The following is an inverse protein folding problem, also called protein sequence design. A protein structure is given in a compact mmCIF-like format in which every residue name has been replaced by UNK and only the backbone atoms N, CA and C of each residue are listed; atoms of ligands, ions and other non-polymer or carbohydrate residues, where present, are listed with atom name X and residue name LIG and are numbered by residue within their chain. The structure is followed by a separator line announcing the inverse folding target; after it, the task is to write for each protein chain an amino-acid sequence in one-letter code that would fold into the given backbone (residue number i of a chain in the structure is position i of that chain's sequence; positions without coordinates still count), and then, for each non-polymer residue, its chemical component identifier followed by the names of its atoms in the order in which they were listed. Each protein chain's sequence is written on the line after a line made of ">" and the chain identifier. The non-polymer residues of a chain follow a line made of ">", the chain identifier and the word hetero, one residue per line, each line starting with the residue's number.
data_IF_219663751328
#
_entry.id   IF_219663751328
#
_cell.length_a   1.000
_cell.length_b   1.000
_cell.length_c   1.000
_cell.angle_alpha   90.00
_cell.angle_beta   90.00
_cell.angle_gamma   90.00
#
_symmetry.space_group_name_H-M   'P 1'
#
loop_
_entity.id
_entity.type
_entity.pdbx_description
1 polymer ?
#
# COMPACT_ATOMS: atom_id res chain seq x y z
N UNK A 1 33.84 9.05 -10.50
CA UNK A 1 32.40 9.23 -11.01
C UNK A 1 32.07 8.99 -9.47
N UNK A 2 30.14 10.08 -10.00
CA UNK A 2 29.66 10.26 -9.25
C UNK A 2 28.17 9.50 -9.46
N UNK A 3 28.15 8.95 -8.65
CA UNK A 3 26.37 7.19 -9.05
C UNK A 3 25.32 8.39 -8.13
N UNK A 4 24.61 8.92 -9.36
CA UNK A 4 23.38 10.03 -8.75
C UNK A 4 22.49 8.81 -8.71
N UNK A 5 22.56 8.10 -7.31
CA UNK A 5 20.58 7.63 -6.99
C UNK A 5 19.67 8.55 -7.69
N UNK A 6 19.23 8.45 -8.78
CA UNK A 6 18.04 9.40 -9.04
C UNK A 6 17.18 8.38 -8.16
N UNK A 7 16.15 9.14 -7.52
CA UNK A 7 15.06 8.58 -6.85
C UNK A 7 14.07 7.80 -6.93
N UNK A 8 13.72 6.38 -7.42
CA UNK A 8 12.84 5.35 -7.76
C UNK A 8 11.68 5.81 -7.63
N UNK A 9 11.66 6.38 -8.87
CA UNK A 9 10.28 7.31 -9.64
C UNK A 9 9.14 6.14 -9.69
N UNK A 10 8.69 6.29 -8.87
CA UNK A 10 7.24 5.04 -9.45
C UNK A 10 6.62 4.15 -8.21
N UNK A 11 6.49 4.64 -6.81
CA UNK A 11 6.29 4.03 -5.53
C UNK A 11 4.80 4.31 -6.00
N UNK A 12 3.53 3.36 -5.94
CA UNK A 12 2.51 3.60 -6.34
C UNK A 12 1.43 3.85 -5.14
N UNK A 13 2.35 4.02 -4.19
CA UNK A 13 1.62 3.26 -2.10
C UNK A 13 1.85 5.26 -1.57
N UNK A 14 2.46 5.87 -1.76
CA UNK A 14 2.50 7.30 -1.65
C UNK A 14 1.18 8.12 -2.10
N UNK A 15 0.99 8.48 -2.80
CA UNK A 15 -0.03 9.04 -3.53
C UNK A 15 -1.96 8.17 -2.94
N UNK A 16 -1.89 7.33 -2.64
CA UNK A 16 -3.08 6.70 -1.97
C UNK A 16 -3.31 7.08 -0.35
N UNK A 17 -2.47 7.16 0.39
CA UNK A 17 -2.47 7.71 1.77
C UNK A 17 -2.55 9.22 1.83
N UNK A 18 -2.03 9.99 0.59
CA UNK A 18 -2.17 11.35 0.46
C UNK A 18 -3.45 11.87 -0.09
N UNK A 19 -4.12 11.06 -1.01
CA UNK A 19 -5.75 11.25 -1.45
C UNK A 19 -6.52 11.29 -0.18
N UNK A 20 -6.24 10.09 0.72
CA UNK A 20 -6.94 10.03 2.06
C UNK A 20 -7.09 10.99 3.01
N UNK A 21 -5.52 11.60 3.10
CA UNK A 21 -5.38 12.77 3.95
C UNK A 21 -5.88 13.73 3.32
N UNK A 22 -5.78 13.87 2.25
CA UNK A 22 -6.57 15.50 1.38
C UNK A 22 -7.74 15.21 1.46
N UNK A 23 -8.96 14.11 1.34
CA UNK A 23 -9.91 14.02 1.50
C UNK A 23 -10.53 14.43 2.88
N UNK A 24 -9.98 14.22 4.02
CA UNK A 24 -10.31 14.04 5.32
C UNK A 24 -9.84 15.71 5.39
N UNK A 25 -8.76 16.51 4.82
CA UNK A 25 -8.44 17.81 5.02
C UNK A 25 -9.87 18.64 4.17
N UNK A 26 -10.41 18.16 2.84
CA UNK A 26 -11.54 19.04 2.48
C UNK A 26 -13.08 18.94 3.56
N UNK A 27 -12.99 17.56 4.32
CA UNK A 27 -14.12 17.73 5.18
C UNK A 27 -13.99 18.69 5.90
N UNK A 28 -12.79 18.43 6.95
CA UNK A 28 -12.65 19.62 7.83
C UNK A 28 -12.87 20.96 7.62
N UNK A 29 -12.47 21.30 6.33
CA UNK A 29 -12.64 22.86 5.87
C UNK A 29 -14.51 22.83 5.24
N UNK A 30 -14.80 22.05 4.73
CA UNK A 30 -16.45 21.53 4.39
C UNK A 30 -17.14 22.45 6.03
N UNK A 31 -16.52 21.53 7.05
CA UNK A 31 -17.24 21.10 8.06
C UNK A 31 -17.26 22.84 8.78
N UNK A 32 -15.93 23.49 8.83
CA UNK A 32 -15.96 25.01 9.62
C UNK A 32 -16.51 25.90 8.36
N UNK A 33 -17.26 25.42 7.09
CA UNK A 33 -17.23 26.61 6.47
C UNK A 33 -18.21 27.09 6.46
N UNK A 34 -19.18 28.57 6.29
CA UNK A 34 -20.19 28.58 6.66
C UNK A 34 -21.05 28.47 5.68
N UNK A 35 -21.46 27.52 4.82
CA UNK A 35 -22.37 27.46 3.83
C UNK A 35 -24.02 26.48 4.79
N UNK A 36 -24.62 26.70 3.83
CA UNK A 36 -25.95 26.43 4.59
C UNK A 36 -25.96 25.26 5.23
N UNK A 37 -27.24 24.97 6.14
CA UNK A 37 -26.91 23.62 6.58
C UNK A 37 -27.20 22.44 5.61
N UNK A 38 -28.05 22.51 4.67
CA UNK A 38 -28.55 21.48 3.86
C UNK A 38 -27.24 21.43 2.45
N UNK A 39 -26.81 22.80 2.15
CA UNK A 39 -25.23 22.26 1.38
C UNK A 39 -24.50 21.62 2.40
N UNK A 40 -24.13 22.11 3.46
CA UNK A 40 -22.70 21.23 4.02
C UNK A 40 -23.14 19.65 4.40
N UNK A 41 -24.57 19.57 4.39
CA UNK A 41 -24.59 17.91 4.56
C UNK A 41 -24.89 17.14 3.45
N UNK A 42 -25.31 17.95 2.45
CA UNK A 42 -25.08 17.32 0.82
C UNK A 42 -23.39 16.63 0.74
N UNK A 43 -22.90 18.31 0.84
CA UNK A 43 -21.26 17.77 0.75
C UNK A 43 -20.57 16.79 1.26
N UNK A 44 -20.68 16.97 2.94
CA UNK A 44 -20.31 15.83 3.62
C UNK A 44 -20.97 14.62 3.67
N UNK A 45 -21.80 14.17 2.52
CA UNK A 45 -22.50 12.80 2.43
C UNK A 45 -21.66 12.44 1.32
N UNK A 46 -21.23 13.42 0.39
CA UNK A 46 -20.49 13.15 -1.08
C UNK A 46 -19.22 12.64 -0.83
N UNK A 47 -18.40 13.69 -0.25
CA UNK A 47 -17.09 13.67 0.66
C UNK A 47 -17.26 11.93 1.56
N UNK A 48 -18.07 11.47 2.80
CA UNK A 48 -17.98 10.07 2.90
C UNK A 48 -18.41 9.26 2.28
N UNK A 49 -18.63 9.07 1.28
CA UNK A 49 -18.83 7.90 0.10
C UNK A 49 -17.49 8.10 -1.20
N UNK A 50 -17.26 9.10 -0.86
CA UNK A 50 -15.65 9.36 -2.23
C UNK A 50 -14.67 8.42 -0.86
N UNK A 51 -14.21 9.13 0.00
CA UNK A 51 -13.66 8.45 1.27
C UNK A 51 -13.54 6.78 1.39
N UNK A 52 -15.29 6.38 1.38
CA UNK A 52 -14.97 4.95 1.29
C UNK A 52 -14.91 3.98 -0.24
N UNK A 53 -14.99 4.82 -0.72
CA UNK A 53 -14.91 4.23 -2.38
C UNK A 53 -13.16 4.00 -2.53
N UNK A 54 -12.40 5.12 -1.96
CA UNK A 54 -10.78 5.27 -2.02
C UNK A 54 -10.55 4.41 -1.56
N UNK A 55 -10.67 4.35 0.05
CA UNK A 55 -10.26 3.15 0.80
C UNK A 55 -10.48 2.06 0.15
N UNK A 56 -12.26 1.91 -0.47
CA UNK A 56 -12.19 0.48 -0.62
C UNK A 56 -10.92 -0.20 -2.39
N UNK A 57 -10.79 1.13 -2.86
CA UNK A 57 -9.93 0.81 -4.44
C UNK A 57 -8.24 0.53 -3.87
N UNK A 58 -8.26 1.21 -2.67
CA UNK A 58 -6.99 1.44 -2.19
C UNK A 58 -6.43 0.35 -1.96
N UNK A 59 -7.56 -1.14 -1.03
CA UNK A 59 -7.38 -2.48 -0.34
C UNK A 59 -6.99 -2.80 -1.54
N UNK A 60 -7.92 -2.92 -2.98
CA UNK A 60 -7.90 -3.90 -4.21
C UNK A 60 -6.56 -3.63 -4.01
N UNK A 61 -5.87 -2.60 -4.43
CA UNK A 61 -4.88 -2.24 -5.07
C UNK A 61 -3.47 -3.12 -4.45
N UNK A 62 -3.47 -2.60 -3.14
CA UNK A 62 -2.59 -3.45 -2.46
C UNK A 62 -2.47 -4.56 -2.14
N UNK A 63 -3.79 -5.35 -2.11
CA UNK A 63 -4.08 -6.27 -1.92
C UNK A 63 -3.26 -7.52 -3.27
N UNK A 64 -3.76 -6.80 -4.49
CA UNK A 64 -3.04 -7.60 -5.67
C UNK A 64 -1.76 -6.98 -5.41
N UNK A 65 -1.25 -6.02 -5.59
CA UNK A 65 0.07 -5.98 -5.52
C UNK A 65 0.97 -6.52 -4.56
N UNK A 66 0.28 -6.97 -3.65
CA UNK A 66 1.18 -8.18 -2.30
C UNK A 66 0.75 -9.66 -3.03
N UNK A 67 0.08 -9.99 -3.88
CA UNK A 67 -0.29 -11.46 -4.68
C UNK A 67 0.75 -11.12 -5.69
N UNK A 68 1.08 -10.11 -6.48
CA UNK A 68 2.16 -10.06 -7.36
C UNK A 68 3.51 -10.14 -6.77
N UNK A 69 3.74 -10.03 -5.79
CA UNK A 69 5.06 -9.97 -4.89
C UNK A 69 5.01 -11.15 -4.65
N UNK A 70 4.10 -11.95 -4.20
CA UNK A 70 4.56 -13.07 -4.09
C UNK A 70 4.85 -14.15 -5.29
N UNK A 71 3.98 -13.63 -6.33
CA UNK A 71 4.20 -14.89 -7.42
C UNK A 71 5.52 -14.83 -8.13
N UNK A 72 5.95 -12.93 -7.91
CA UNK A 72 7.28 -12.94 -8.40
C UNK A 72 8.30 -13.92 -7.56
N UNK A 73 8.10 -13.12 -6.35
CA UNK A 73 9.54 -14.36 -5.43
C UNK A 73 9.49 -16.06 -5.51
N UNK A 74 7.88 -16.28 -6.09
CA UNK A 74 7.94 -18.07 -6.02
C UNK A 74 8.36 -18.34 -7.46
N UNK A 75 8.53 -17.19 -8.49
CA UNK A 75 9.34 -17.75 -9.79
C UNK A 75 10.68 -17.68 -9.31
N UNK A 76 10.95 -16.73 -8.95
CA UNK A 76 12.56 -16.77 -8.71
C UNK A 76 13.18 -17.96 -7.78
N UNK A 77 12.54 -18.17 -6.59
CA UNK A 77 12.79 -19.60 -6.12
C UNK A 77 12.53 -20.96 -7.34
N UNK A 78 11.76 -21.24 -8.04
CA UNK A 78 11.38 -21.89 -8.60
C UNK A 78 13.34 -21.80 -9.65
N UNK A 79 13.35 -20.63 -10.33
CA UNK A 79 14.95 -20.23 -11.12
C UNK A 79 15.90 -21.03 -10.16
N UNK A 80 15.74 -20.49 -8.69
CA UNK A 80 16.85 -20.95 -7.87
C UNK A 80 16.98 -22.24 -7.76
N UNK A 81 15.79 -23.00 -7.36
CA UNK A 81 15.65 -24.32 -7.44
C UNK A 81 16.43 -25.63 -8.72
N UNK A 82 16.02 -24.76 -9.68
CA UNK A 82 16.75 -25.45 -11.08
C UNK A 82 18.10 -25.29 -10.96
N UNK A 83 18.65 -24.81 -10.54
CA UNK A 83 20.10 -24.86 -9.69
C UNK A 83 20.25 -25.82 -9.02
N UNK A 84 20.89 -27.53 -10.30
CA UNK A 84 21.19 -28.42 -9.44
C UNK A 84 22.44 -28.45 -8.62
N UNK A 85 22.41 -28.51 -7.55
CA UNK A 85 23.34 -27.90 -6.54
C UNK A 85 23.38 -29.12 -5.71
N UNK A 86 23.25 -30.28 -6.28
CA UNK A 86 22.95 -31.79 -5.64
C UNK A 86 23.85 -32.18 -6.29
N UNK A 87 24.72 -32.37 -7.54
CA UNK A 87 25.16 -33.09 -8.24
C UNK A 87 26.72 -33.11 -9.12
N UNK A 88 27.03 -32.58 -8.04
CA UNK A 88 28.58 -31.69 -8.92
C UNK A 88 29.53 -32.03 -7.60
N UNK A 89 30.53 -32.59 -7.53
CA UNK A 89 31.89 -33.03 -6.64
C UNK A 89 32.33 -30.76 -7.01
N UNK A 90 32.17 -30.40 -7.71
CA UNK A 90 32.82 -28.98 -8.08
C UNK A 90 31.68 -27.94 -8.59
N UNK A 91 31.07 -26.80 -8.15
CA UNK A 91 30.54 -25.89 -8.56
C UNK A 91 31.44 -25.09 -9.50
N UNK A 92 30.71 -24.95 -11.19
CA UNK A 92 31.63 -23.64 -11.78
C UNK A 92 31.18 -22.45 -11.17
N UNK A 93 32.27 -21.87 -11.47
CA UNK A 93 32.13 -20.20 -10.87
C UNK A 93 31.11 -19.47 -11.31
N UNK A 94 30.48 -19.23 -12.31
CA UNK A 94 29.49 -18.69 -13.05
C UNK A 94 27.95 -18.98 -12.63
N UNK A 95 27.97 -20.22 -12.32
CA UNK A 95 26.90 -20.93 -11.60
C UNK A 95 26.61 -20.22 -10.36
N UNK A 96 27.71 -20.53 -9.35
CA UNK A 96 27.31 -19.61 -8.39
C UNK A 96 27.42 -18.36 -8.15
N UNK A 97 27.94 -17.57 -9.32
CA UNK A 97 27.75 -15.98 -9.63
C UNK A 97 26.60 -15.81 -9.86
N UNK A 98 25.83 -16.98 -10.63
CA UNK A 98 24.22 -16.62 -10.62
C UNK A 98 23.49 -16.82 -10.22
N UNK A 99 23.71 -18.25 -9.18
CA UNK A 99 23.09 -18.45 -7.86
C UNK A 99 22.93 -17.06 -7.04
N UNK A 100 23.77 -16.29 -6.69
CA UNK A 100 24.27 -15.33 -5.60
C UNK A 100 23.40 -13.93 -6.49
N UNK A 101 23.46 -13.55 -7.70
CA UNK A 101 22.73 -12.85 -8.26
C UNK A 101 20.66 -13.06 -7.95
N UNK A 102 20.49 -14.12 -8.41
CA UNK A 102 18.71 -14.30 -7.74
C UNK A 102 18.88 -14.33 -6.63
N UNK A 103 20.06 -14.98 -5.70
CA UNK A 103 19.18 -14.56 -3.86
C UNK A 103 19.28 -13.40 -3.99
N UNK A 104 19.93 -12.29 -4.84
CA UNK A 104 20.10 -10.86 -4.42
C UNK A 104 18.55 -10.36 -5.13
N UNK A 105 18.17 -10.92 -5.95
CA UNK A 105 16.80 -10.58 -6.75
C UNK A 105 15.66 -10.67 -5.80
N UNK A 106 15.34 -11.86 -5.36
CA UNK A 106 14.33 -12.35 -4.16
C UNK A 106 14.75 -11.16 -3.16
N UNK A 107 15.85 -11.29 -2.28
CA UNK A 107 16.29 -10.16 -1.35
C UNK A 107 15.41 -8.98 -1.48
N UNK A 108 15.44 -8.30 -2.87
CA UNK A 108 15.13 -7.23 -3.13
C UNK A 108 13.68 -7.01 -3.39
N UNK A 109 13.07 -8.12 -4.05
CA UNK A 109 11.95 -8.25 -3.84
C UNK A 109 10.82 -8.59 -2.84
N UNK A 110 11.44 -9.30 -1.55
CA UNK A 110 10.81 -9.52 -0.58
C UNK A 110 10.76 -8.31 0.00
N UNK A 111 12.08 -7.35 0.05
CA UNK A 111 11.79 -5.96 0.99
C UNK A 111 10.42 -5.33 0.23
N UNK A 112 10.47 -5.65 -1.12
CA UNK A 112 9.34 -4.46 -1.82
C UNK A 112 7.81 -4.99 -1.15
N UNK A 113 7.74 -6.18 -1.32
CA UNK A 113 6.36 -6.84 -0.54
C UNK A 113 6.34 -6.50 1.01
N UNK A 114 7.48 -6.71 1.51
CA UNK A 114 7.39 -6.21 3.13
C UNK A 114 6.96 -5.03 2.88
N UNK A 115 7.26 -3.75 2.32
CA UNK A 115 7.07 -2.64 2.03
C UNK A 115 5.22 -2.70 1.31
N UNK A 116 5.14 -3.50 0.98
CA UNK A 116 3.44 -3.15 0.33
C UNK A 116 2.75 -3.81 1.58
N UNK A 117 3.04 -4.90 2.39
CA UNK A 117 2.26 -5.68 3.31
C UNK A 117 2.23 -4.07 4.52
N UNK A 118 3.35 -3.66 4.45
CA UNK A 118 2.97 -2.58 6.05
C UNK A 118 2.21 -1.57 5.63
N UNK A 119 1.83 -1.03 4.35
CA UNK A 119 1.15 -0.08 3.68
C UNK A 119 -0.32 -0.65 3.85
N UNK A 120 -0.68 -2.14 3.50
CA UNK A 120 -1.94 -2.44 3.38
C UNK A 120 -2.27 -2.54 5.45
N UNK A 121 -1.40 -2.71 6.28
CA UNK A 121 -1.30 -2.33 7.78
C UNK A 121 -1.61 -1.40 7.75
N UNK A 122 -0.96 0.09 7.92
CA UNK A 122 -1.42 1.22 8.00
C UNK A 122 -2.89 2.05 7.33
N UNK A 123 -3.12 0.85 6.27
CA UNK A 123 -4.42 1.41 5.35
C UNK A 123 -5.32 0.87 6.64
N UNK A 124 -5.69 -0.27 6.68
CA UNK A 124 -7.01 -0.81 7.58
C UNK A 124 -6.57 -0.71 9.14
N UNK A 125 -5.27 0.32 9.97
CA UNK A 125 -5.54 0.72 11.27
C UNK A 125 -6.39 1.80 10.70
N UNK A 126 -5.64 2.69 9.92
CA UNK A 126 -6.74 4.30 9.56
C UNK A 126 -8.14 3.74 9.25
N UNK A 127 -8.41 2.46 8.76
CA UNK A 127 -9.80 2.53 8.61
C UNK A 127 -10.01 2.10 10.07
N UNK A 128 -9.67 1.21 10.85
CA UNK A 128 -10.57 0.95 11.96
C UNK A 128 -10.77 2.29 12.61
N UNK A 129 -9.85 3.25 12.85
CA UNK A 129 -9.83 4.43 14.10
C UNK A 129 -10.78 5.52 13.45
N UNK A 130 -11.08 5.52 11.98
CA UNK A 130 -12.04 6.33 11.35
C UNK A 130 -13.61 5.70 11.37
N UNK A 131 -13.57 4.29 11.85
CA UNK A 131 -14.88 3.20 11.77
C UNK A 131 -15.41 3.75 13.76
N UNK A 132 -14.24 3.95 14.10
CA UNK A 132 -14.68 4.01 16.10
C UNK A 132 -15.00 5.50 16.29
N UNK A 133 -14.44 6.52 15.58
CA UNK A 133 -14.63 7.69 15.71
C UNK A 133 -15.79 8.27 15.03
N UNK A 134 -16.25 7.59 13.88
CA UNK A 134 -18.26 8.08 13.59
C UNK A 134 -18.80 6.90 14.27
N UNK A 135 -18.27 6.01 15.14
CA UNK A 135 -19.71 5.30 16.46
C UNK A 135 -19.59 6.18 17.42
N UNK A 136 -18.72 7.03 17.87
CA UNK A 136 -18.58 7.72 18.94
C UNK A 136 -18.78 9.48 18.81
N UNK A 137 -19.42 9.88 17.51
CA UNK A 137 -19.96 11.03 17.31
C UNK A 137 -20.62 11.64 18.46
N UNK A 138 -20.41 12.10 19.31
CA UNK A 138 -21.40 13.10 20.47
C UNK A 138 -22.50 13.37 19.86
N UNK A 139 -22.52 13.79 18.47
CA UNK A 139 -23.76 15.12 17.77
C UNK A 139 -24.64 14.07 17.42
N UNK A 140 -24.30 12.81 17.04
CA UNK A 140 -25.19 11.70 16.76
C UNK A 140 -26.80 11.78 17.50
N UNK A 141 -26.69 11.66 18.77
CA UNK A 141 -27.45 11.40 19.48
C UNK A 141 -28.29 12.50 19.94
N UNK A 142 -28.29 13.73 19.69
CA UNK A 142 -28.89 14.82 19.87
C UNK A 142 -29.76 15.46 18.49
N UNK A 143 -30.39 14.70 17.55
CA UNK A 143 -31.36 14.64 16.87
C UNK A 143 -32.51 14.15 17.73
N UNK A 144 -33.18 14.46 18.44
CA UNK A 144 -34.39 13.99 18.98
C UNK A 144 -35.80 14.83 18.35
#
# INVERSE_FOLDING_TARGET
>A
MHDNLEPLKGSPVPRQAEILEAIRQVRNVVRSSALDCGCRDRVSEAIQRLESFELKRARKRLRSAVREQKRKISSLLSLLGDFDMQNSDSFELGVLMEASLLLLDIAAEASAGSGLVRSLLLLERHAEEHTFALRHDPNKDMVG
#
